data_IF_764011815462
#
_entry.id   IF_764011815462
#
_cell.length_a   1.000
_cell.length_b   1.000
_cell.length_c   1.000
_cell.angle_alpha   90.00
_cell.angle_beta   90.00
_cell.angle_gamma   90.00
#
_symmetry.space_group_name_H-M   'P 1'
#
loop_
_entity.id
_entity.type
_entity.pdbx_description
1 polymer ?
#
# COMPACT_ATOMS: atom_id res chain seq x y z
N UNK A 1 -15.16 -41.34 34.93
CA UNK A 1 -13.50 -40.39 35.39
C UNK A 1 -13.71 -40.65 36.94
N UNK A 2 -14.94 -40.78 37.73
CA UNK A 2 -15.13 -41.24 39.27
C UNK A 2 -14.60 -42.33 39.72
N UNK A 3 -14.93 -43.42 38.54
CA UNK A 3 -14.31 -44.69 39.13
C UNK A 3 -13.12 -45.05 38.45
N UNK A 4 -12.34 -44.09 37.61
CA UNK A 4 -10.90 -44.58 37.37
C UNK A 4 -9.75 -43.58 38.44
N UNK A 5 -10.21 -42.30 39.40
CA UNK A 5 -9.51 -41.76 40.57
C UNK A 5 -9.92 -42.63 41.75
N UNK A 6 -10.85 -43.63 42.03
CA UNK A 6 -11.08 -44.49 42.93
C UNK A 6 -9.71 -45.15 43.42
N UNK A 7 -9.26 -46.33 41.89
CA UNK A 7 -8.31 -47.03 41.77
C UNK A 7 -7.21 -46.68 41.99
N UNK A 8 -6.56 -45.15 42.10
CA UNK A 8 -5.52 -44.97 42.39
C UNK A 8 -4.61 -44.85 43.30
N UNK A 9 -3.04 -45.14 43.47
CA UNK A 9 -2.56 -45.10 44.75
C UNK A 9 -2.90 -43.16 45.07
N UNK A 10 -2.88 -42.90 46.74
CA UNK A 10 -2.59 -42.29 47.19
C UNK A 10 -1.99 -41.09 46.08
N UNK A 11 -0.87 -41.17 46.23
CA UNK A 11 0.64 -41.00 45.66
C UNK A 11 0.25 -40.16 44.29
N UNK A 12 -0.37 -41.02 43.47
CA UNK A 12 -1.09 -41.01 42.31
C UNK A 12 -2.11 -39.62 42.06
N UNK A 13 -2.77 -39.94 43.28
CA UNK A 13 -3.90 -39.05 43.42
C UNK A 13 -3.65 -37.44 43.38
N UNK A 14 -2.53 -37.35 44.34
CA UNK A 14 -1.54 -36.55 44.55
C UNK A 14 -1.03 -35.81 43.37
N UNK A 15 -0.43 -36.40 43.14
CA UNK A 15 0.56 -36.11 41.37
C UNK A 15 -0.91 -35.67 40.53
N UNK A 16 -1.77 -36.00 40.17
CA UNK A 16 -2.41 -35.62 39.33
C UNK A 16 -2.88 -34.53 39.98
N UNK A 17 -3.52 -34.08 40.96
CA UNK A 17 -4.25 -32.86 41.32
C UNK A 17 -3.19 -32.17 41.47
N UNK A 18 -1.92 -31.74 41.57
CA UNK A 18 -0.99 -30.94 41.60
C UNK A 18 -0.90 -30.33 40.07
N UNK A 19 -0.34 -31.20 39.30
CA UNK A 19 -0.27 -31.24 38.17
C UNK A 19 -1.34 -30.72 37.04
N UNK A 20 -2.72 -31.11 37.68
CA UNK A 20 -4.11 -30.52 36.80
C UNK A 20 -4.06 -28.73 37.47
N UNK A 21 -3.90 -28.74 38.87
CA UNK A 21 -4.17 -27.62 39.17
C UNK A 21 -3.16 -26.35 39.00
N UNK A 22 -2.14 -26.69 38.55
CA UNK A 22 -1.10 -25.73 38.13
C UNK A 22 -0.88 -25.65 36.13
N UNK A 23 -1.51 -26.74 35.44
CA UNK A 23 -1.45 -26.68 34.45
C UNK A 23 -2.72 -25.74 33.68
N UNK A 24 -3.99 -26.29 34.53
CA UNK A 24 -5.09 -25.64 33.69
C UNK A 24 -5.16 -24.18 33.55
N UNK A 25 -4.80 -23.36 34.88
CA UNK A 25 -5.01 -22.04 34.87
C UNK A 25 -3.69 -21.28 33.79
N UNK A 26 -2.64 -21.85 33.76
CA UNK A 26 -1.69 -21.57 32.51
C UNK A 26 -1.89 -21.77 31.44
N UNK A 27 -2.70 -23.06 30.86
CA UNK A 27 -3.31 -23.05 29.81
C UNK A 27 -4.33 -22.29 29.23
N UNK A 28 -5.55 -22.08 30.19
CA UNK A 28 -6.12 -20.68 29.96
C UNK A 28 -5.62 -19.39 29.90
N UNK A 29 -4.67 -18.61 30.93
CA UNK A 29 -4.17 -17.63 30.21
C UNK A 29 -3.06 -17.68 29.19
N UNK A 30 -2.44 -18.76 28.54
CA UNK A 30 -1.94 -18.81 27.39
C UNK A 30 -2.72 -19.02 26.34
N UNK A 31 -4.23 -19.34 26.36
CA UNK A 31 -4.91 -19.53 25.60
C UNK A 31 -5.65 -18.28 24.94
N UNK A 32 -5.90 -17.09 26.24
CA UNK A 32 -6.32 -16.29 26.25
C UNK A 32 -5.62 -15.08 25.39
N UNK A 33 -3.97 -15.15 26.38
CA UNK A 33 -3.35 -14.13 25.49
C UNK A 33 -2.89 -14.50 24.76
N UNK A 34 -2.98 -15.45 23.70
CA UNK A 34 -2.80 -16.07 22.24
C UNK A 34 -3.85 -15.37 21.52
N UNK A 35 -5.10 -15.08 21.83
CA UNK A 35 -6.58 -14.22 20.93
C UNK A 35 -6.38 -12.71 21.41
N UNK A 36 -6.13 -12.76 22.25
CA UNK A 36 -5.98 -11.09 22.77
C UNK A 36 -4.55 -10.44 21.87
N UNK A 37 -3.69 -11.24 22.05
CA UNK A 37 -2.26 -10.82 20.91
C UNK A 37 -2.36 -10.70 19.69
N UNK A 38 -3.56 -11.88 18.69
CA UNK A 38 -3.56 -12.06 17.75
C UNK A 38 -4.47 -10.76 17.20
N UNK A 39 -5.75 -10.40 18.04
CA UNK A 39 -6.71 -9.87 17.84
C UNK A 39 -5.82 -8.39 17.28
N UNK A 40 -5.23 -7.98 18.36
CA UNK A 40 -3.85 -6.54 18.60
C UNK A 40 -3.41 -6.44 17.63
N UNK A 41 -2.65 -7.41 17.16
CA UNK A 41 -2.01 -7.59 15.77
C UNK A 41 -2.28 -7.38 14.60
N UNK A 42 -3.75 -7.49 14.57
CA UNK A 42 -4.74 -7.40 13.31
C UNK A 42 -4.96 -6.05 13.99
N UNK A 43 -5.79 -5.59 14.48
CA UNK A 43 -5.91 -4.04 14.70
C UNK A 43 -5.20 -3.28 14.58
N UNK A 44 -3.75 -3.56 15.34
CA UNK A 44 -2.60 -2.34 15.04
C UNK A 44 -1.67 -2.43 13.71
N UNK A 45 -1.93 -3.34 12.95
CA UNK A 45 -1.82 -3.61 11.56
C UNK A 45 -2.39 -2.94 10.52
N UNK A 46 -3.93 -2.96 10.54
CA UNK A 46 -4.90 -2.56 9.98
C UNK A 46 -4.89 -1.03 10.22
N UNK A 47 -4.67 -0.52 11.03
CA UNK A 47 -4.64 1.13 11.68
C UNK A 47 -3.11 1.71 11.27
N UNK A 48 -2.04 0.74 11.19
CA UNK A 48 -0.89 1.37 10.60
C UNK A 48 -0.86 1.32 9.01
N UNK A 49 -1.59 -0.12 8.56
CA UNK A 49 -1.70 -0.07 7.03
C UNK A 49 -2.86 1.14 6.56
N UNK A 50 -4.15 1.52 7.31
CA UNK A 50 -4.40 3.06 6.58
C UNK A 50 -3.69 3.91 6.84
N UNK A 51 -3.14 4.28 8.43
CA UNK A 51 -2.27 5.90 8.08
C UNK A 51 -0.91 5.49 7.05
N UNK A 52 -0.46 4.54 6.52
CA UNK A 52 0.54 4.62 5.66
C UNK A 52 -0.06 4.61 4.19
N UNK A 53 -1.07 3.82 3.96
CA UNK A 53 -1.65 4.30 3.08
C UNK A 53 -2.34 5.59 2.30
N UNK A 54 -2.64 6.28 3.72
CA UNK A 54 -2.87 7.63 3.59
C UNK A 54 -1.72 8.50 3.18
N UNK A 55 -0.72 8.23 3.88
CA UNK A 55 0.78 9.17 3.75
C UNK A 55 1.09 9.00 1.94
N UNK A 56 1.11 7.60 1.55
CA UNK A 56 1.47 7.47 0.10
C UNK A 56 0.65 7.77 -0.40
N UNK A 57 -0.98 8.06 -0.60
CA UNK A 57 -1.89 8.51 -1.29
C UNK A 57 -1.45 10.14 -1.47
N UNK A 58 -1.41 10.83 -0.22
CA UNK A 58 -1.27 12.33 0.10
C UNK A 58 -0.10 12.81 -0.99
N UNK A 59 0.97 11.70 -1.33
CA UNK A 59 2.23 12.28 -1.33
C UNK A 59 1.67 11.91 -3.00
N UNK A 60 1.13 10.72 -3.32
CA UNK A 60 0.84 10.65 -4.72
C UNK A 60 0.00 11.83 -5.22
N UNK A 61 -0.89 12.26 -4.69
CA UNK A 61 -1.96 13.20 -5.09
C UNK A 61 -1.45 14.70 -4.48
N UNK A 62 0.27 15.14 -4.32
CA UNK A 62 0.09 16.10 -4.31
C UNK A 62 1.45 15.76 -5.32
N UNK A 63 1.91 15.09 -6.03
CA UNK A 63 2.78 15.13 -7.37
C UNK A 63 1.56 15.41 -8.16
N UNK A 64 0.68 14.31 -8.51
CA UNK A 64 -0.33 14.64 -9.61
C UNK A 64 -0.83 16.32 -9.66
N UNK A 65 -1.23 16.80 -8.34
CA UNK A 65 -1.66 17.63 -8.49
C UNK A 65 -1.02 19.50 -9.08
N UNK A 66 0.59 18.90 -8.54
CA UNK A 66 1.09 19.89 -8.94
C UNK A 66 1.42 19.96 -10.09
N UNK A 67 1.25 19.39 -11.20
CA UNK A 67 1.48 18.60 -12.44
C UNK A 67 0.19 19.52 -12.84
N UNK A 68 -0.86 18.92 -12.64
CA UNK A 68 -2.32 19.07 -12.84
C UNK A 68 -2.73 20.95 -13.00
N UNK A 69 -1.94 21.38 -11.84
CA UNK A 69 -2.01 22.98 -11.10
C UNK A 69 -1.10 23.62 -12.76
N UNK A 70 0.52 23.15 -12.39
CA UNK A 70 1.08 23.72 -13.60
C UNK A 70 0.18 23.92 -14.80
N UNK A 71 -0.42 22.50 -15.34
CA UNK A 71 -0.64 22.68 -17.03
C UNK A 71 -1.85 23.62 -16.69
N UNK A 72 -2.93 23.68 -15.66
CA UNK A 72 -4.24 25.17 -15.43
C UNK A 72 -3.30 26.30 -15.48
N UNK A 73 -2.59 25.97 -14.44
CA UNK A 73 -1.64 27.91 -14.97
C UNK A 73 -1.35 28.10 -15.98
N UNK A 74 -0.92 27.46 -17.07
CA UNK A 74 -0.35 27.50 -18.32
C UNK A 74 -1.57 27.89 -18.92
N UNK A 75 -2.56 27.26 -18.76
CA UNK A 75 -3.64 27.49 -19.86
C UNK A 75 -4.21 28.86 -19.54
N UNK A 76 -4.19 29.42 -18.89
CA UNK A 76 -4.46 30.53 -18.45
C UNK A 76 -3.44 32.09 -18.15
N UNK A 77 -1.95 31.91 -18.41
CA UNK A 77 -1.09 32.29 -18.88
C UNK A 77 -1.34 33.16 -19.85
N UNK A 78 -1.01 34.64 -19.33
CA UNK A 78 -1.35 35.54 -20.82
C UNK A 78 -0.01 35.53 -21.69
N UNK A 79 1.08 35.43 -20.93
CA UNK A 79 2.11 35.28 -22.32
C UNK A 79 2.21 33.84 -23.32
N UNK A 80 2.08 32.98 -22.97
CA UNK A 80 1.63 31.60 -23.52
C UNK A 80 0.02 31.84 -24.54
N UNK A 81 -0.87 32.75 -23.67
CA UNK A 81 -2.05 32.54 -24.88
C UNK A 81 -1.36 33.65 -25.95
N UNK A 82 -0.69 35.06 -25.91
CA UNK A 82 -0.02 35.36 -26.94
C UNK A 82 0.76 34.91 -27.90
N UNK A 83 1.82 33.77 -27.16
CA UNK A 83 2.22 33.18 -28.22
C UNK A 83 1.58 32.24 -28.94
N UNK A 84 0.15 31.42 -28.42
CA UNK A 84 -0.33 30.92 -28.86
C UNK A 84 -1.68 31.57 -30.13
N UNK A 85 -1.51 33.06 -30.25
CA UNK A 85 -1.84 33.61 -31.26
C UNK A 85 -1.32 34.43 -32.35
N UNK A 86 -0.30 34.08 -32.12
CA UNK A 86 1.02 34.61 -33.16
C UNK A 86 0.73 33.90 -34.57
N UNK A 87 1.18 34.54 -35.78
CA UNK A 87 0.67 34.04 -36.96
C UNK A 87 2.15 34.13 -37.09
N UNK A 88 2.68 33.14 -37.77
CA UNK A 88 4.17 32.72 -38.15
C UNK A 88 4.25 33.24 -39.37
N UNK A 89 5.20 35.03 -40.29
CA UNK A 89 5.40 35.03 -41.63
C UNK A 89 6.60 34.19 -42.30
N UNK A 90 7.34 33.63 -41.35
CA UNK A 90 8.52 32.69 -41.83
C UNK A 90 9.01 31.80 -40.87
N UNK A 91 9.92 30.77 -41.40
CA UNK A 91 10.39 29.97 -40.21
C UNK A 91 11.48 30.57 -39.22
N UNK A 92 12.08 31.49 -39.53
CA UNK A 92 12.64 31.98 -38.45
C UNK A 92 11.94 32.86 -37.60
N UNK A 93 10.41 33.41 -37.38
CA UNK A 93 9.74 33.91 -36.77
C UNK A 93 9.77 32.82 -35.78
N UNK A 94 9.10 31.86 -36.75
CA UNK A 94 8.13 30.79 -35.49
C UNK A 94 9.48 30.11 -34.85
N UNK A 95 10.86 30.01 -35.05
CA UNK A 95 11.84 29.37 -34.20
C UNK A 95 12.21 30.45 -33.04
N UNK A 96 11.84 31.56 -33.30
CA UNK A 96 12.25 32.52 -32.61
C UNK A 96 11.01 32.74 -31.45
N UNK A 97 10.10 32.44 -31.57
CA UNK A 97 8.79 32.19 -30.57
C UNK A 97 8.93 30.78 -29.69
N UNK A 98 9.34 29.89 -30.96
CA UNK A 98 9.30 29.06 -29.84
C UNK A 98 10.54 28.72 -28.84
N UNK A 99 11.40 29.52 -29.40
CA UNK A 99 12.71 29.35 -28.50
C UNK A 99 12.12 30.40 -27.09
N UNK A 100 11.30 31.55 -27.77
CA UNK A 100 11.10 32.51 -26.12
C UNK A 100 10.16 31.94 -25.78
N UNK A 101 9.22 31.38 -26.11
CA UNK A 101 8.14 30.58 -25.48
C UNK A 101 8.65 28.98 -24.23
N UNK A 102 9.59 28.72 -24.77
CA UNK A 102 10.61 27.39 -24.36
C UNK A 102 11.22 28.19 -23.10
N UNK A 103 11.82 28.91 -22.66
CA UNK A 103 12.75 30.10 -21.80
C UNK A 103 11.43 29.90 -20.98
N UNK A 104 10.02 30.30 -21.17
CA UNK A 104 9.16 30.83 -20.36
C UNK A 104 9.07 29.49 -19.74
N UNK A 105 8.47 28.79 -20.53
CA UNK A 105 8.34 27.56 -19.60
C UNK A 105 9.43 26.60 -19.17
N UNK A 106 10.82 26.85 -19.15
CA UNK A 106 11.82 26.33 -18.61
C UNK A 106 11.55 27.47 -17.20
N UNK A 107 11.04 28.73 -17.35
CA UNK A 107 11.36 29.52 -15.52
C UNK A 107 10.46 29.09 -14.98
N UNK A 108 9.47 28.27 -15.25
CA UNK A 108 8.21 28.07 -14.65
C UNK A 108 8.59 26.36 -13.89
N UNK A 109 8.72 25.98 -14.95
CA UNK A 109 9.05 24.24 -14.74
C UNK A 109 10.07 24.19 -13.23
N UNK A 110 11.26 25.13 -13.32
CA UNK A 110 12.66 25.05 -12.81
C UNK A 110 12.66 24.25 -11.24
N UNK A 111 11.69 24.55 -10.78
CA UNK A 111 11.55 24.01 -9.79
C UNK A 111 10.56 22.68 -8.86
N UNK A 112 10.36 22.17 -10.23
CA UNK A 112 9.31 21.07 -10.10
C UNK A 112 10.07 19.72 -10.97
N UNK A 113 10.92 19.45 -9.57
CA UNK A 113 12.05 18.17 -9.79
C UNK A 113 11.38 17.20 -10.48
N UNK A 114 10.07 16.84 -9.73
CA UNK A 114 9.20 15.34 -10.59
C UNK A 114 8.53 15.32 -11.29
N UNK A 115 8.91 16.62 -12.23
CA UNK A 115 8.00 16.94 -13.42
C UNK A 115 8.87 16.43 -14.76
N UNK A 116 8.86 15.84 -15.59
CA UNK A 116 10.13 15.34 -16.33
C UNK A 116 9.62 16.73 -17.37
N UNK A 117 9.07 17.30 -18.26
CA UNK A 117 8.45 18.19 -19.08
C UNK A 117 7.69 18.34 -18.65
N UNK A 118 7.27 19.98 -19.58
CA UNK A 118 6.25 20.54 -19.83
C UNK A 118 6.33 21.14 -21.35
N UNK A 119 5.27 20.84 -21.63
CA UNK A 119 4.86 21.07 -23.16
C UNK A 119 3.56 21.96 -23.50
N UNK A 120 3.57 23.02 -24.33
CA UNK A 120 2.45 23.69 -25.14
C UNK A 120 2.40 23.65 -26.93
N UNK A 121 1.55 23.27 -27.38
CA UNK A 121 1.22 23.37 -28.52
C UNK A 121 0.24 24.20 -28.83
N UNK A 122 0.88 25.12 -30.04
CA UNK A 122 -0.29 25.79 -30.67
C UNK A 122 -0.86 25.47 -31.99
N UNK A 123 -2.28 25.74 -31.85
CA UNK A 123 -2.72 25.22 -33.30
C UNK A 123 -2.07 26.24 -34.91
N UNK A 124 -1.61 27.38 -33.87
CA UNK A 124 -0.46 27.95 -35.48
C UNK A 124 0.68 27.89 -35.28
N UNK A 125 1.10 26.39 -35.25
CA UNK A 125 1.97 25.41 -35.61
C UNK A 125 3.35 25.72 -34.18
N UNK A 126 3.09 26.47 -33.32
CA UNK A 126 4.25 26.95 -32.35
C UNK A 126 4.42 25.81 -31.66
N UNK A 127 5.38 25.40 -30.80
CA UNK A 127 6.07 24.42 -30.14
C UNK A 127 6.77 24.83 -29.24
N UNK A 128 6.30 24.61 -27.77
CA UNK A 128 7.37 25.23 -26.34
C UNK A 128 7.79 23.93 -25.64
N UNK A 129 8.52 24.05 -25.16
CA UNK A 129 9.06 22.88 -24.20
C UNK A 129 9.75 23.07 -22.67
N UNK A 130 9.77 22.71 -21.82
CA UNK A 130 10.54 23.39 -20.42
C UNK A 130 12.20 22.33 -20.61
N UNK A 131 12.02 21.18 -20.99
CA UNK A 131 12.98 20.71 -21.17
C UNK A 131 14.14 20.35 -22.38
N UNK A 132 15.25 19.83 -22.08
CA UNK A 132 16.32 19.92 -23.12
C UNK A 132 16.03 19.35 -24.54
N UNK A 133 15.39 17.78 -24.03
CA UNK A 133 15.34 16.49 -24.97
C UNK A 133 14.50 17.32 -26.27
N UNK A 134 14.37 16.94 -27.77
CA UNK A 134 14.69 17.09 -28.79
C UNK A 134 12.66 16.86 -28.61
N UNK A 135 11.93 17.09 -29.77
CA UNK A 135 10.50 16.98 -30.12
C UNK A 135 10.70 15.51 -31.17
N UNK A 136 9.67 14.46 -30.87
CA UNK A 136 9.70 13.71 -31.73
C UNK A 136 9.31 14.54 -33.32
N UNK A 137 9.46 14.00 -34.55
CA UNK A 137 9.95 14.60 -35.72
C UNK A 137 8.57 14.14 -36.22
N UNK A 138 7.35 14.15 -36.29
CA UNK A 138 6.00 13.76 -36.39
C UNK A 138 5.22 14.85 -36.07
N UNK A 139 4.04 15.30 -36.80
CA UNK A 139 3.41 16.78 -36.57
C UNK A 139 2.42 16.14 -35.33
N UNK A 140 2.63 16.92 -34.27
CA UNK A 140 2.24 16.64 -32.75
C UNK A 140 0.52 16.38 -32.71
N UNK A 141 -0.12 17.64 -33.50
CA UNK A 141 -1.66 17.54 -33.94
C UNK A 141 -2.20 16.72 -34.36
N UNK A 142 -1.39 15.97 -35.05
CA UNK A 142 -1.78 14.39 -36.09
C UNK A 142 -1.83 13.22 -35.17
N UNK A 143 -1.41 13.48 -34.13
CA UNK A 143 -1.20 12.19 -33.02
C UNK A 143 -2.62 12.21 -32.41
N UNK A 144 -3.11 10.64 -31.72
CA UNK A 144 -3.96 10.36 -31.11
C UNK A 144 -4.23 11.30 -29.56
N UNK A 145 -3.06 11.13 -29.03
CA UNK A 145 -3.31 11.91 -27.60
C UNK A 145 -3.20 13.57 -27.70
N UNK A 146 -2.81 14.08 -28.57
CA UNK A 146 -3.01 15.05 -28.92
C UNK A 146 -4.78 16.12 -29.25
N UNK A 147 -5.46 15.13 -30.35
CA UNK A 147 -6.84 14.41 -30.87
C UNK A 147 -7.30 14.62 -29.61
N UNK A 148 -7.24 14.08 -28.52
CA UNK A 148 -7.68 13.32 -27.09
C UNK A 148 -7.91 14.77 -26.49
N UNK A 149 -6.55 15.69 -26.02
CA UNK A 149 -6.66 16.41 -25.09
C UNK A 149 -7.24 17.39 -25.58
N UNK A 150 -7.19 17.79 -27.32
CA UNK A 150 -7.88 18.86 -27.58
C UNK A 150 -9.33 19.09 -27.68
N UNK A 151 -9.86 18.09 -28.08
CA UNK A 151 -11.04 17.42 -27.99
C UNK A 151 -12.34 17.33 -26.80
N UNK A 152 -11.20 17.23 -26.09
CA UNK A 152 -11.71 17.23 -24.09
C UNK A 152 -11.90 18.54 -23.65
N UNK A 153 -13.03 18.74 -22.71
CA UNK A 153 -12.78 20.23 -22.31
C UNK A 153 -12.34 20.26 -20.41
N UNK A 154 -12.20 18.83 -20.14
CA UNK A 154 -11.42 18.46 -19.19
C UNK A 154 -9.96 18.11 -19.17
N UNK A 155 -9.32 18.22 -17.89
CA UNK A 155 -8.04 17.76 -18.02
C UNK A 155 -8.03 15.70 -18.32
N UNK A 156 -7.14 15.35 -19.00
CA UNK A 156 -6.69 14.09 -20.07
C UNK A 156 -5.93 13.52 -19.18
N UNK A 157 -5.79 12.41 -18.62
CA UNK A 157 -4.39 11.33 -17.72
C UNK A 157 -4.50 10.29 -18.71
N UNK A 158 -3.02 9.96 -18.95
CA UNK A 158 -2.95 9.31 -20.02
C UNK A 158 -2.17 8.32 -18.98
N UNK A 159 -2.58 7.07 -18.74
CA UNK A 159 -1.76 6.27 -17.52
C UNK A 159 -0.22 5.62 -18.03
N UNK A 160 0.21 5.12 -17.37
CA UNK A 160 1.69 4.54 -17.89
C UNK A 160 2.00 3.91 -19.38
N UNK A 161 2.98 4.64 -20.16
CA UNK A 161 3.26 4.29 -21.27
C UNK A 161 4.93 4.46 -21.67
N UNK A 162 4.87 3.91 -22.54
CA UNK A 162 6.50 3.60 -23.02
C UNK A 162 6.95 4.45 -23.94
N UNK A 163 7.81 5.32 -23.87
CA UNK A 163 8.65 7.01 -24.06
C UNK A 163 7.29 7.77 -23.78
N UNK A 164 8.22 9.01 -23.82
CA UNK A 164 7.22 10.10 -23.79
C UNK A 164 6.41 10.54 -25.21
N UNK A 165 5.26 10.58 -25.36
CA UNK A 165 4.47 10.87 -26.57
C UNK A 165 5.48 12.07 -27.43
N UNK A 166 6.16 12.94 -26.54
CA UNK A 166 6.25 14.07 -26.84
C UNK A 166 7.49 14.87 -27.55
N UNK A 167 8.49 13.98 -26.66
CA UNK A 167 9.62 14.62 -27.13
C UNK A 167 10.50 13.05 -27.17
N UNK A 168 12.13 13.22 -27.62
CA UNK A 168 12.83 11.82 -27.94
C UNK A 168 13.14 11.33 -26.43
N UNK A 169 12.88 10.50 -25.58
CA UNK A 169 13.21 10.61 -24.71
C UNK A 169 14.24 8.90 -24.54
N UNK A 170 14.94 8.05 -23.58
CA UNK A 170 15.59 7.19 -23.83
C UNK A 170 14.34 6.23 -23.83
N UNK A 171 14.30 4.96 -24.62
CA UNK A 171 13.14 4.02 -24.87
C UNK A 171 12.29 3.32 -23.82
N UNK A 172 13.74 3.27 -22.69
CA UNK A 172 13.34 2.43 -21.51
C UNK A 172 12.56 3.28 -20.25
N UNK A 173 12.63 4.42 -20.28
CA UNK A 173 11.49 4.96 -19.89
C UNK A 173 9.95 5.53 -19.57
N UNK A 174 9.62 4.64 -18.84
CA UNK A 174 7.89 5.10 -19.28
C UNK A 174 7.53 6.26 -18.21
N UNK A 175 6.03 6.70 -18.98
CA UNK A 175 5.45 7.82 -18.58
C UNK A 175 4.45 8.12 -18.36
N UNK A 176 3.53 9.01 -17.35
CA UNK A 176 2.73 9.69 -17.66
C UNK A 176 2.28 10.38 -18.17
N UNK A 177 1.34 10.78 -18.81
CA UNK A 177 1.09 12.47 -19.05
C UNK A 177 0.12 13.47 -18.43
N UNK A 178 -0.52 14.03 -18.31
CA UNK A 178 -1.54 14.79 -18.00
C UNK A 178 -1.32 15.88 -19.01
N UNK A 179 -2.83 16.34 -20.13
CA UNK A 179 -2.65 17.34 -20.43
C UNK A 179 -4.41 18.14 -20.57
N UNK A 180 -3.97 19.15 -20.69
CA UNK A 180 -5.25 20.14 -20.96
C UNK A 180 -5.45 21.10 -22.25
N UNK A 181 -6.81 21.16 -22.75
CA UNK A 181 -6.63 22.00 -23.56
C UNK A 181 -6.76 23.56 -23.58
N UNK A 182 -6.16 24.27 -23.66
CA UNK A 182 -5.55 26.01 -24.12
C UNK A 182 -6.87 26.67 -24.99
N UNK A 183 -7.66 26.96 -24.36
CA UNK A 183 -8.87 27.56 -24.90
C UNK A 183 -8.77 29.09 -25.06
N UNK A 184 -8.95 30.07 -26.35
CA UNK A 184 -9.58 31.08 -26.56
C UNK A 184 -9.78 31.87 -25.85
N UNK A 185 -9.83 32.87 -24.85
CA UNK A 185 -10.95 33.90 -23.94
C UNK A 185 -11.75 34.30 -24.68
N UNK A 186 -11.61 34.97 -25.93
CA UNK A 186 -12.06 35.50 -27.06
C UNK A 186 -13.31 35.00 -27.94
N UNK A 187 -12.74 33.38 -28.38
CA UNK A 187 -13.21 32.98 -29.22
C UNK A 187 -14.21 31.60 -28.25
N UNK A 188 -13.55 31.15 -27.77
CA UNK A 188 -14.08 30.14 -26.67
C UNK A 188 -13.46 28.25 -27.80
N UNK A 189 -12.99 28.90 -28.57
CA UNK A 189 -11.99 27.84 -29.22
C UNK A 189 -11.02 27.49 -28.47
N UNK A 190 -10.13 26.68 -29.11
CA UNK A 190 -9.26 25.67 -28.57
C UNK A 190 -8.17 26.23 -29.21
N UNK A 191 -7.20 26.99 -28.87
CA UNK A 191 -6.32 27.24 -29.33
C UNK A 191 -4.81 26.71 -29.62
N UNK A 192 -4.85 25.38 -28.81
CA UNK A 192 -3.43 24.76 -28.24
C UNK A 192 -3.84 24.03 -26.83
N UNK A 193 -2.49 23.21 -27.13
CA UNK A 193 -2.80 21.90 -25.76
C UNK A 193 -1.56 22.50 -25.11
N UNK A 194 -1.89 22.61 -23.19
CA UNK A 194 -0.53 22.10 -22.55
C UNK A 194 -0.75 20.79 -22.04
N UNK A 195 0.77 19.82 -21.75
CA UNK A 195 0.79 18.76 -21.33
C UNK A 195 2.01 18.77 -20.07
N UNK A 196 2.09 17.50 -19.50
CA UNK A 196 3.15 17.31 -18.70
C UNK A 196 3.29 16.25 -18.91
N UNK A 197 4.84 15.75 -18.19
CA UNK A 197 5.24 14.74 -18.07
C UNK A 197 5.97 14.35 -17.01
N UNK A 198 5.10 13.12 -16.66
CA UNK A 198 6.03 12.67 -15.09
C UNK A 198 6.37 11.16 -15.37
N UNK A 199 7.32 11.01 -14.97
CA UNK A 199 8.39 9.78 -14.89
C UNK A 199 7.64 8.76 -14.11
N UNK A 200 7.68 7.39 -14.54
CA UNK A 200 6.47 6.31 -14.42
C UNK A 200 7.64 5.99 -12.79
N UNK A 201 8.89 5.77 -12.69
CA UNK A 201 9.54 5.71 -11.74
C UNK A 201 9.67 6.48 -10.39
N UNK A 202 9.10 8.08 -10.76
CA UNK A 202 8.41 9.25 -9.59
C UNK A 202 7.93 8.32 -8.57
N UNK A 203 7.23 7.17 -9.43
CA UNK A 203 5.42 6.87 -8.38
C UNK A 203 6.39 5.85 -8.03
N UNK A 204 6.88 4.72 -8.75
CA UNK A 204 7.24 3.56 -8.76
C UNK A 204 7.96 3.82 -6.89
N UNK A 205 9.25 4.80 -6.93
CA UNK A 205 10.12 4.72 -5.63
C UNK A 205 9.00 5.40 -4.38
N UNK A 206 7.91 6.27 -4.62
CA UNK A 206 7.19 6.27 -3.79
C UNK A 206 6.41 5.29 -3.03
N UNK A 207 5.73 4.34 -3.98
CA UNK A 207 4.99 3.24 -3.34
C UNK A 207 6.12 2.46 -2.98
N UNK A 208 7.48 2.19 -3.20
CA UNK A 208 8.57 0.65 -3.38
C UNK A 208 8.59 0.18 -1.73
N UNK A 209 8.69 0.99 -0.78
CA UNK A 209 9.12 0.75 0.25
C UNK A 209 7.91 0.72 1.76
N UNK A 210 6.50 1.45 1.11
CA UNK A 210 5.63 1.61 1.97
C UNK A 210 4.88 0.88 2.58
N UNK A 211 4.72 -0.48 2.45
CA UNK A 211 4.52 -1.74 3.00
C UNK A 211 5.79 -2.70 3.44
N UNK A 212 5.98 -3.15 4.29
CA UNK A 212 6.50 -4.29 5.02
C UNK A 212 6.40 -5.21 4.45
N UNK A 213 4.71 -5.77 4.48
CA UNK A 213 4.85 -7.07 3.76
C UNK A 213 3.41 -6.91 3.39
N UNK A 214 3.27 -6.25 2.54
CA UNK A 214 2.42 -5.92 1.13
C UNK A 214 2.98 -5.76 0.20
N UNK A 215 1.78 -5.49 -0.79
CA UNK A 215 1.91 -5.14 -1.93
C UNK A 215 1.00 -3.66 -1.99
N UNK A 216 1.23 -2.51 -2.72
CA UNK A 216 0.78 -1.41 -3.31
C UNK A 216 0.08 -1.42 -4.91
N UNK A 217 -0.89 -1.27 -5.20
CA UNK A 217 -1.51 -1.33 -6.44
C UNK A 217 -2.13 0.10 -6.75
N UNK A 218 -1.94 0.66 -8.02
CA UNK A 218 -2.26 2.30 -8.59
C UNK A 218 -3.28 1.07 -9.52
N UNK A 219 -4.84 1.13 -9.64
CA UNK A 219 -5.52 0.41 -10.34
C UNK A 219 -6.60 2.06 -11.31
N UNK A 220 -6.91 1.24 -12.44
CA UNK A 220 -7.78 2.66 -12.82
C UNK A 220 -9.48 2.36 -12.74
N UNK A 221 -9.93 3.19 -13.63
CA UNK A 221 -11.69 2.82 -13.53
C UNK A 221 -12.15 1.41 -13.87
N UNK A 222 -11.82 1.25 -14.97
CA UNK A 222 -11.90 -0.06 -15.66
C UNK A 222 -10.98 -1.22 -14.65
N UNK A 223 -9.97 -1.21 -14.03
CA UNK A 223 -9.88 -2.21 -13.11
C UNK A 223 -8.41 -2.81 -13.58
N UNK A 224 -7.77 -2.31 -14.38
CA UNK A 224 -6.52 -2.10 -15.17
C UNK A 224 -5.29 -1.91 -14.17
N UNK A 225 -4.82 -2.83 -13.65
CA UNK A 225 -3.24 -2.22 -12.52
C UNK A 225 -2.50 -1.49 -13.90
N UNK A 226 -2.30 -0.22 -13.12
CA UNK A 226 -1.60 0.51 -13.66
C UNK A 226 0.29 1.02 -12.86
N UNK A 227 -0.29 0.64 -11.59
CA UNK A 227 1.38 0.45 -10.74
C UNK A 227 1.19 -1.19 -10.12
N UNK A 228 2.37 -1.53 -9.70
CA UNK A 228 2.62 -2.15 -9.16
C UNK A 228 3.47 -2.37 -7.53
N UNK A 229 3.65 -1.85 -6.46
CA UNK A 229 5.27 -1.95 -5.93
C UNK A 229 5.65 -3.46 -5.86
N UNK A 230 6.97 -3.49 -6.39
CA UNK A 230 7.62 -4.92 -6.08
C UNK A 230 7.96 -5.21 -4.72
N UNK A 231 6.80 -5.77 -3.94
CA UNK A 231 7.48 -6.66 -2.45
C UNK A 231 8.68 -6.61 -2.38
N UNK A 232 9.68 -5.91 -1.89
CA UNK A 232 11.05 -6.64 -1.75
C UNK A 232 10.93 -8.33 -1.25
N UNK A 233 12.37 -8.31 -2.72
CA UNK A 233 12.35 -10.15 -2.29
C UNK A 233 12.36 -11.22 -1.17
N UNK A 234 11.44 -10.48 -0.16
CA UNK A 234 11.85 -11.06 1.23
C UNK A 234 9.98 -11.33 1.58
N UNK A 235 9.18 -10.94 0.48
CA UNK A 235 7.78 -11.69 0.70
C UNK A 235 7.98 -13.45 -0.14
N UNK A 236 7.81 -13.92 1.01
CA UNK A 236 8.00 -15.40 0.70
C UNK A 236 6.66 -16.05 0.38
N UNK A 237 5.10 -15.38 0.04
CA UNK A 237 4.68 -15.79 -1.43
C UNK A 237 4.32 -14.70 -2.17
N UNK A 238 4.17 -14.60 -3.54
CA UNK A 238 3.72 -13.09 -4.49
C UNK A 238 1.90 -13.29 -4.02
N UNK A 239 1.56 -12.25 -3.32
CA UNK A 239 0.97 -11.87 -3.69
C UNK A 239 -0.15 -11.83 -4.90
N UNK A 240 -1.30 -12.70 -5.35
CA UNK A 240 -1.65 -12.79 -6.40
C UNK A 240 -3.07 -11.80 -6.34
N UNK A 241 -3.36 -10.87 -7.29
CA UNK A 241 -4.07 -9.72 -7.27
C UNK A 241 -4.59 -10.27 -8.01
N UNK A 242 -5.96 -10.96 -7.92
CA UNK A 242 -7.32 -11.77 -8.93
C UNK A 242 -7.93 -10.43 -8.82
N UNK A 243 -8.48 -10.76 -10.47
CA UNK A 243 -9.67 -10.10 -11.05
C UNK A 243 -10.96 -9.68 -10.06
N UNK A 244 -11.04 -11.01 -9.29
CA UNK A 244 -11.99 -10.78 -8.52
C UNK A 244 -11.64 -9.56 -7.05
N UNK A 245 -10.46 -10.04 -6.81
CA UNK A 245 -9.51 -8.77 -5.37
C UNK A 245 -9.84 -7.75 -6.50
N UNK A 246 -9.58 -7.49 -7.96
CA UNK A 246 -9.55 -6.09 -8.30
C UNK A 246 -11.14 -5.62 -8.60
N UNK A 247 -12.21 -6.21 -8.56
CA UNK A 247 -13.53 -5.64 -8.54
C UNK A 247 -14.08 -5.77 -7.07
N UNK A 248 -13.76 -5.90 -6.25
CA UNK A 248 -14.05 -6.07 -4.69
C UNK A 248 -13.44 -4.87 -4.48
N UNK A 249 -12.44 -4.28 -4.73
CA UNK A 249 -11.45 -3.08 -4.30
C UNK A 249 -12.76 -1.97 -5.03
N UNK A 250 -12.96 -2.27 -6.67
CA UNK A 250 -13.50 -1.30 -7.35
C UNK A 250 -15.18 -1.00 -6.94
N UNK A 251 -15.77 -2.27 -6.37
CA UNK A 251 -17.13 -1.85 -5.60
C UNK A 251 -17.00 -1.44 -4.85
N UNK A 252 -16.36 -2.08 -3.32
CA UNK A 252 -16.75 -1.32 -2.09
C UNK A 252 -16.45 -0.15 -1.58
N UNK A 253 -15.36 0.80 -3.02
CA UNK A 253 -15.13 2.11 -2.60
C UNK A 253 -16.28 2.78 -2.77
N UNK A 254 -17.49 2.79 -2.41
CA UNK A 254 -18.73 3.89 -3.03
C UNK A 254 -18.32 5.01 -2.05
N UNK A 255 -17.81 6.41 -3.08
CA UNK A 255 -18.24 7.98 -3.40
C UNK A 255 -17.34 8.63 -1.83
N UNK A 256 -16.71 8.19 -1.41
CA UNK A 256 -15.25 8.45 -0.10
C UNK A 256 -13.95 9.03 -1.16
N UNK A 257 -14.06 9.80 -2.06
CA UNK A 257 -12.85 10.16 -2.54
C UNK A 257 -12.27 11.13 -1.28
N UNK A 258 -10.60 10.61 -1.27
CA UNK A 258 -9.60 10.91 -0.14
C UNK A 258 -9.69 10.62 1.60
N UNK A 259 -10.49 9.22 1.63
CA UNK A 259 -10.70 8.59 2.12
C UNK A 259 -10.39 7.23 2.17
N UNK A 260 -9.03 6.83 3.07
CA UNK A 260 -8.84 5.27 3.26
C UNK A 260 -10.28 4.43 3.55
N UNK A 261 -10.73 3.43 2.98
CA UNK A 261 -11.12 2.33 3.45
C UNK A 261 -10.52 0.80 3.51
N UNK A 262 -11.06 -0.08 4.64
CA UNK A 262 -10.56 -1.43 4.73
C UNK A 262 -11.86 -2.32 3.51
N UNK A 263 -11.50 -2.91 2.77
CA UNK A 263 -12.31 -3.59 1.67
C UNK A 263 -12.30 -5.13 2.59
N UNK A 264 -13.94 -5.71 2.56
CA UNK A 264 -13.92 -6.99 3.48
C UNK A 264 -13.49 -8.14 2.48
N UNK A 265 -12.30 -8.43 2.63
CA UNK A 265 -11.77 -10.09 1.76
C UNK A 265 -11.13 -10.97 3.09
N UNK A 266 -11.73 -12.23 2.57
CA UNK A 266 -10.94 -13.08 3.71
C UNK A 266 -9.80 -13.81 3.87
N UNK A 267 -8.99 -13.58 2.90
CA UNK A 267 -7.85 -13.80 2.67
C UNK A 267 -6.75 -12.37 3.26
N UNK A 268 -7.05 -11.27 2.53
CA UNK A 268 -6.22 -10.51 2.63
C UNK A 268 -6.81 -9.06 3.51
N UNK A 269 -6.07 -8.31 4.35
CA UNK A 269 -6.07 -6.81 4.74
C UNK A 269 -6.10 -5.91 3.80
N UNK A 270 -7.23 -5.71 2.65
CA UNK A 270 -7.15 -4.57 1.59
C UNK A 270 -7.89 -3.13 2.21
N UNK A 271 -6.69 -2.02 2.10
CA UNK A 271 -7.35 -0.45 2.15
C UNK A 271 -7.25 -0.13 1.17
N UNK A 272 -7.96 1.00 0.62
CA UNK A 272 -8.02 1.32 -0.64
C UNK A 272 -8.37 2.72 -0.58
N UNK A 273 -8.06 3.63 -1.21
CA UNK A 273 -7.88 5.09 -1.56
C UNK A 273 -8.29 5.59 -2.95
N UNK A 274 -9.54 6.51 -3.27
CA UNK A 274 -9.79 7.43 -4.50
C UNK A 274 -8.65 8.51 -4.47
N UNK A 275 -7.62 8.54 -5.29
CA UNK A 275 -7.24 9.72 -5.76
C UNK A 275 -7.95 10.83 -5.85
N UNK A 276 -7.45 11.90 -5.86
CA UNK A 276 -8.75 13.22 -6.15
C UNK A 276 -8.65 13.61 -7.69
N UNK A 277 -7.61 13.62 -8.53
CA UNK A 277 -7.46 14.47 -9.84
C UNK A 277 -7.60 13.87 -10.46
N UNK A 278 -7.60 12.02 -10.56
CA UNK A 278 -7.44 11.29 -11.59
C UNK A 278 -7.80 10.18 -11.51
N UNK A 279 -8.76 10.24 -10.83
CA UNK A 279 -10.04 8.93 -10.68
C UNK A 279 -9.34 7.63 -10.15
N UNK A 280 -8.29 7.45 -10.23
CA UNK A 280 -7.12 5.62 -9.91
C UNK A 280 -7.58 6.13 -8.09
N UNK A 281 -7.31 4.67 -8.33
CA UNK A 281 -7.38 3.80 -6.86
C UNK A 281 -6.02 3.90 -6.55
N UNK A 282 -5.41 3.67 -5.28
CA UNK A 282 -4.17 2.90 -4.72
C UNK A 282 -5.19 1.95 -3.71
N UNK A 283 -4.92 1.09 -3.73
CA UNK A 283 -4.93 -0.53 -2.89
C UNK A 283 -3.80 -0.98 -2.42
N UNK A 284 -3.60 -1.02 -0.66
CA UNK A 284 -2.54 -2.25 -0.35
C UNK A 284 -3.26 -3.31 0.17
N UNK A 285 -2.48 -4.15 -0.15
CA UNK A 285 -2.88 -5.35 -0.11
C UNK A 285 -1.73 -6.43 0.62
N UNK A 286 -2.44 -6.89 1.65
CA UNK A 286 -1.64 -7.57 2.86
C UNK A 286 -2.10 -8.80 3.23
N UNK A 287 -1.46 -9.96 2.94
CA UNK A 287 -1.43 -11.38 3.69
C UNK A 287 -2.01 -11.05 5.20
N UNK A 288 -3.32 -11.69 5.11
CA UNK A 288 -3.52 -12.01 6.51
C UNK A 288 -2.92 -13.46 7.05
N UNK A 289 -2.82 -14.38 6.43
CA UNK A 289 -2.01 -15.33 7.09
C UNK A 289 -0.33 -15.09 7.57
N UNK A 290 0.14 -14.32 6.75
CA UNK A 290 1.29 -13.73 7.13
C UNK A 290 0.95 -12.65 8.87
N UNK A 291 0.47 -11.98 8.77
CA UNK A 291 -0.01 -11.47 10.25
C UNK A 291 -0.58 -12.29 11.59
N UNK A 292 -0.62 -13.81 10.73
CA UNK A 292 -1.25 -14.66 12.03
C UNK A 292 0.01 -15.40 12.15
N UNK A 293 1.46 -15.47 11.36
CA UNK A 293 2.23 -16.21 11.57
C UNK A 293 3.68 -15.83 12.80
N UNK A 294 3.42 -14.49 12.91
CA UNK A 294 4.15 -14.09 13.97
C UNK A 294 3.33 -14.63 15.43
N UNK A 295 1.97 -14.98 15.32
CA UNK A 295 1.10 -15.49 16.58
C UNK A 295 1.41 -16.73 16.73
N UNK A 296 2.77 -17.55 15.96
CA UNK A 296 2.72 -19.61 16.02
C UNK A 296 3.97 -19.04 17.08
N UNK A 297 4.74 -18.11 17.20
CA UNK A 297 6.10 -17.96 18.19
C UNK A 297 5.50 -17.50 19.24
N UNK A 298 4.20 -16.92 19.67
CA UNK A 298 3.95 -16.67 20.91
C UNK A 298 3.33 -18.06 21.50
N UNK A 299 3.20 -19.18 20.26
CA UNK A 299 2.43 -20.66 20.94
C UNK A 299 3.33 -21.43 21.23
N UNK A 300 4.29 -21.38 20.69
CA UNK A 300 6.03 -21.86 20.97
C UNK A 300 6.44 -21.75 22.41
N UNK A 301 6.16 -20.02 22.58
CA UNK A 301 7.02 -20.03 23.79
C UNK A 301 5.71 -20.46 24.93
N UNK A 302 4.63 -20.51 24.86
CA UNK A 302 3.34 -20.81 25.75
C UNK A 302 3.43 -22.03 26.06
N UNK A 303 3.39 -22.75 24.67
CA UNK A 303 4.04 -24.59 24.92
C UNK A 303 5.39 -24.70 25.98
N UNK A 304 6.41 -24.04 25.65
CA UNK A 304 7.54 -24.08 26.20
C UNK A 304 7.37 -23.60 28.21
N UNK A 305 6.97 -22.95 28.26
CA UNK A 305 6.22 -22.63 29.78
C UNK A 305 5.25 -23.36 30.03
N UNK A 306 4.26 -23.97 30.11
CA UNK A 306 3.64 -25.01 29.93
C UNK A 306 4.27 -26.49 30.48
N UNK A 307 5.61 -26.20 29.94
CA UNK A 307 6.51 -27.67 29.73
C UNK A 307 7.21 -27.34 31.21
N UNK A 308 7.81 -25.92 31.00
CA UNK A 308 8.17 -25.70 32.69
C UNK A 308 7.85 -25.88 33.96
N UNK A 309 6.64 -25.53 33.57
CA UNK A 309 5.64 -25.39 35.01
C UNK A 309 5.07 -26.97 35.25
N UNK A 310 4.87 -27.68 34.23
CA UNK A 310 4.59 -28.67 34.36
C UNK A 310 5.55 -30.13 34.67
N UNK A 311 6.81 -29.75 34.45
CA UNK A 311 8.24 -30.10 35.25
C UNK A 311 8.46 -30.02 36.75
N UNK A 312 8.45 -28.49 37.10
CA UNK A 312 7.97 -27.68 38.42
C UNK A 312 7.05 -28.73 39.38
N UNK A 313 5.90 -28.82 38.37
CA UNK A 313 5.10 -29.18 39.70
C UNK A 313 5.01 -30.07 39.49
N UNK A 314 5.23 -31.36 39.20
CA UNK A 314 5.71 -32.84 38.96
C UNK A 314 6.86 -33.01 40.23
N UNK A 315 8.39 -32.07 39.79
CA UNK A 315 9.26 -32.13 41.28
C UNK A 315 8.56 -32.08 42.21
N UNK A 316 7.55 -31.02 42.55
CA UNK A 316 7.10 -30.81 44.06
C UNK A 316 6.47 -30.99 44.44
N UNK A 317 5.40 -32.04 43.70
CA UNK A 317 4.44 -33.04 44.32
C UNK A 317 5.72 -34.35 44.08
N UNK A 318 6.63 -34.73 44.42
CA UNK A 318 7.20 -36.08 44.34
C UNK A 318 8.01 -35.27 45.47
N UNK A 319 8.38 -34.24 45.90
CA UNK A 319 8.92 -33.47 47.01
C UNK A 319 7.83 -33.71 48.34
N UNK A 320 6.49 -33.48 48.23
CA UNK A 320 5.87 -33.66 48.90
C UNK A 320 5.07 -34.63 49.65
N UNK A 321 5.31 -35.96 48.48
CA UNK A 321 5.22 -37.01 48.69
C UNK A 321 5.88 -37.65 49.19
N UNK A 322 7.41 -37.21 49.52
CA UNK A 322 8.30 -37.73 50.15
C UNK A 322 7.95 -37.62 51.66
N UNK A 323 8.04 -35.95 51.64
CA UNK A 323 7.94 -35.52 53.31
C UNK A 323 6.66 -35.63 53.46
N UNK A 324 5.79 -35.96 53.21
CA UNK A 324 4.08 -36.57 53.71
C UNK A 324 3.65 -37.59 53.96
N UNK A 325 3.92 -38.26 52.97
CA UNK A 325 3.28 -39.75 52.29
C UNK A 325 4.00 -40.91 53.74
N UNK A 326 5.69 -41.04 53.50
CA UNK A 326 6.62 -41.95 53.90
C UNK A 326 6.24 -41.94 55.40
N UNK A 327 6.11 -40.96 56.21
CA UNK A 327 6.02 -40.31 57.57
C UNK A 327 4.51 -40.41 57.71
N UNK A 328 3.99 -40.67 57.18
CA UNK A 328 2.50 -41.17 57.52
C UNK A 328 2.02 -42.80 57.57
N UNK A 329 2.67 -43.18 56.56
CA UNK A 329 2.70 -44.59 56.07
C UNK A 329 3.32 -45.07 57.51
N UNK A 330 4.43 -45.03 57.79
CA UNK A 330 4.91 -45.36 59.23
C UNK A 330 4.23 -45.23 60.47
N UNK A 331 3.79 -44.18 60.17
CA UNK A 331 3.17 -44.03 61.34
C UNK A 331 1.62 -45.11 61.55
N UNK A 332 0.69 -45.49 60.17
CA UNK A 332 -0.11 -46.15 59.94
C UNK A 332 0.34 -47.56 60.35
N UNK A 333 1.54 -48.21 59.74
CA UNK A 333 1.95 -49.15 60.07
C UNK A 333 2.43 -49.92 61.49
N UNK A 334 2.92 -49.10 62.11
CA UNK A 334 3.27 -48.28 63.87
C UNK A 334 1.71 -48.28 64.39
N UNK A 335 0.37 -48.43 63.76
CA UNK A 335 -0.74 -48.24 64.57
C UNK A 335 -1.22 -49.86 64.27
N UNK A 336 -0.97 -50.39 63.31
CA UNK A 336 -0.99 -51.37 63.02
C UNK A 336 -0.66 -52.81 63.66
N UNK A 337 0.58 -52.07 63.79
CA UNK A 337 1.36 -53.21 64.68
C UNK A 337 0.70 -53.34 66.16
N UNK A 338 0.31 -51.83 67.38
CA UNK A 338 -0.11 -51.88 68.62
C UNK A 338 -1.44 -52.53 68.12
N UNK A 339 -2.07 -52.27 67.32
CA UNK A 339 -3.47 -53.16 67.20
C UNK A 339 -3.66 -54.60 66.88
N UNK A 340 -2.36 -55.00 66.64
CA UNK A 340 -2.34 -56.65 66.12
C UNK A 340 -1.03 -57.28 67.18
N UNK A 341 -0.93 -56.81 68.27
CA UNK A 341 0.01 -57.39 69.60
C UNK A 341 -0.31 -57.51 70.78
#
# INVERSE_FOLDING_TARGET
>A
MKKFFRQLSFRRKLLISFVTLSCIPVLLVGIAAYHLYTNFIINMTEKSSIETIDLVCDDIDSLLNDAWTLCDMLTGDIKIQKYLRMDFDSIRDQYSNDLAGSMELASISTYRKDIFGVYVFGQNGGRYKSNYYSFKSEDQRETTWYKTIAGSRETTWFPSHEGSFIVRSSISDNFITVGQPVMDKASGMVNGIVAADIKEDVITQRIKHSLSNGVICIIDQEGSILFRSNAGNDLHYPIDISPSLVSHILESTGTAVGKSMVVPDSGYLVVSRTLMNSNWRIAGIIDRGFLTQSSKDITHIVMLVLLIIAFSSLYVAMLISQSVYKPVQILYRMMEEVENG
#
